data_IF_608420332847
#
_entry.id   IF_608420332847
#
_cell.length_a   1.000
_cell.length_b   1.000
_cell.length_c   1.000
_cell.angle_alpha   90.00
_cell.angle_beta   90.00
_cell.angle_gamma   90.00
#
_symmetry.space_group_name_H-M   'P 1'
#
loop_
_entity.id
_entity.type
_entity.pdbx_description
1 polymer ?
#
# COMPACT_ATOMS: atom_id res chain seq x y z
N UNK A 1 15.35 16.83 -3.25
CA UNK A 1 13.90 17.46 -3.83
C UNK A 1 13.65 17.63 -5.05
N UNK A 2 12.70 16.98 -6.00
CA UNK A 2 13.27 17.19 -7.43
C UNK A 2 14.02 16.28 -7.64
N UNK A 3 14.72 15.53 -7.52
CA UNK A 3 16.02 14.02 -8.13
C UNK A 3 14.58 12.75 -8.49
N UNK A 4 14.94 12.06 -9.61
CA UNK A 4 14.23 11.09 -9.71
C UNK A 4 15.00 9.77 -8.63
N UNK A 5 14.39 9.26 -7.68
CA UNK A 5 15.12 7.83 -7.18
C UNK A 5 16.17 7.21 -7.79
N UNK A 6 17.32 7.75 -7.20
CA UNK A 6 18.96 7.08 -7.66
C UNK A 6 19.35 6.04 -6.86
N UNK A 7 19.53 4.77 -7.36
CA UNK A 7 19.58 3.58 -7.03
C UNK A 7 21.26 3.73 -6.47
N UNK A 8 21.47 3.73 -4.71
CA UNK A 8 22.46 4.08 -4.35
C UNK A 8 23.83 2.96 -4.77
N UNK A 9 25.30 3.22 -4.56
CA UNK A 9 25.94 2.31 -5.60
C UNK A 9 25.80 1.35 -4.54
N UNK A 10 26.13 -0.04 -5.03
CA UNK A 10 25.97 -1.61 -3.96
C UNK A 10 26.71 -1.68 -3.01
N UNK A 11 27.34 -0.89 -2.76
CA UNK A 11 28.13 -0.11 -1.18
C UNK A 11 27.46 -0.42 -0.14
N UNK A 12 27.15 -1.59 -0.18
CA UNK A 12 25.95 -1.72 1.28
C UNK A 12 24.49 -3.00 1.21
N UNK A 13 23.99 -2.88 -0.75
CA UNK A 13 22.98 -3.64 -0.53
C UNK A 13 23.60 -5.25 -0.90
N UNK A 14 23.40 -6.29 0.14
CA UNK A 14 23.88 -7.52 -0.07
C UNK A 14 22.67 -8.17 -1.06
N UNK A 15 22.51 -8.83 -2.06
CA UNK A 15 22.05 -9.59 -2.73
C UNK A 15 22.00 -10.95 -2.09
N UNK A 16 21.03 -11.72 -1.47
CA UNK A 16 21.33 -12.85 -0.36
C UNK A 16 21.13 -14.31 -1.58
N UNK A 17 22.48 -14.90 -2.00
CA UNK A 17 22.58 -15.78 -2.45
C UNK A 17 22.54 -16.99 -1.63
N UNK A 18 22.54 -18.43 -2.83
CA UNK A 18 21.32 -19.43 -1.98
C UNK A 18 22.54 -20.28 -0.48
N UNK A 19 23.48 -19.58 -0.28
CA UNK A 19 24.45 -20.29 0.54
C UNK A 19 24.76 -19.61 2.08
N UNK A 20 24.04 -18.38 2.35
CA UNK A 20 24.58 -17.18 3.24
C UNK A 20 23.13 -17.82 4.81
N UNK A 21 24.11 -18.17 5.51
CA UNK A 21 22.99 -19.00 6.68
C UNK A 21 22.48 -17.37 7.54
N UNK A 22 21.30 -17.82 6.83
CA UNK A 22 20.64 -16.33 7.83
C UNK A 22 20.36 -16.75 9.47
N UNK A 23 21.47 -16.42 9.92
CA UNK A 23 21.23 -16.26 11.45
C UNK A 23 20.78 -14.59 11.77
N UNK A 24 19.09 -15.40 12.43
CA UNK A 24 19.13 -13.76 13.29
C UNK A 24 18.48 -12.87 12.53
N UNK A 25 16.59 -13.23 12.13
CA UNK A 25 16.40 -11.83 11.39
C UNK A 25 15.53 -10.92 12.48
N UNK A 26 16.58 -9.73 12.32
CA UNK A 26 15.78 -9.12 13.69
C UNK A 26 14.09 -8.23 13.46
N UNK A 27 13.77 -7.90 12.37
CA UNK A 27 12.26 -7.65 11.86
C UNK A 27 12.35 -8.44 10.55
N UNK A 28 11.06 -7.66 9.61
CA UNK A 28 10.64 -8.18 8.47
C UNK A 28 9.21 -7.29 8.44
N UNK A 29 9.43 -5.94 7.42
CA UNK A 29 8.51 -5.26 7.09
C UNK A 29 8.31 -5.78 5.49
N UNK A 30 6.48 -5.73 5.35
CA UNK A 30 6.32 -5.64 3.42
C UNK A 30 5.70 -5.01 3.23
N UNK A 31 5.92 -4.17 1.94
CA UNK A 31 5.24 -2.93 1.57
C UNK A 31 5.69 -3.28 0.08
N UNK A 32 4.13 -2.66 -0.56
CA UNK A 32 4.45 -2.68 -2.03
C UNK A 32 4.79 -1.42 -2.62
N UNK A 33 6.28 -1.34 -2.91
CA UNK A 33 7.32 0.13 -2.96
C UNK A 33 7.09 0.21 -4.48
N UNK A 34 6.63 -0.12 -5.31
CA UNK A 34 6.09 -0.04 -6.87
C UNK A 34 4.60 -0.02 -6.92
N UNK A 35 4.08 0.12 -6.27
CA UNK A 35 2.27 0.01 -6.40
C UNK A 35 2.09 -0.57 -7.08
N UNK A 36 1.92 -1.63 -7.68
CA UNK A 36 1.73 -2.59 -8.71
C UNK A 36 0.94 -3.97 -8.32
N UNK A 37 0.68 -3.66 -6.78
CA UNK A 37 -0.64 -4.85 -6.07
C UNK A 37 0.41 -5.72 -5.33
N UNK A 38 1.77 -6.03 -5.72
CA UNK A 38 2.31 -7.59 -4.90
C UNK A 38 2.83 -6.67 -3.99
N UNK A 39 3.29 -7.45 -2.80
CA UNK A 39 3.87 -6.96 -1.50
C UNK A 39 5.41 -7.54 -1.78
N UNK A 40 7.00 -6.52 -1.14
CA UNK A 40 7.66 -6.93 -1.49
C UNK A 40 8.34 -6.97 0.13
N UNK A 41 8.84 -7.64 0.48
CA UNK A 41 9.56 -7.84 1.87
C UNK A 41 11.16 -6.92 1.74
N UNK A 42 11.30 -6.53 3.01
CA UNK A 42 12.81 -5.87 3.33
C UNK A 42 12.70 -6.38 4.73
N UNK A 43 13.97 -7.12 5.13
CA UNK A 43 13.87 -7.71 6.56
C UNK A 43 15.26 -7.24 6.96
N UNK A 44 15.91 -7.28 8.16
CA UNK A 44 17.08 -6.96 8.69
C UNK A 44 18.06 -8.00 9.09
N UNK A 45 19.22 -8.10 9.01
CA UNK A 45 19.58 -9.25 9.67
C UNK A 45 20.36 -8.66 11.33
N UNK A 46 20.61 -9.13 11.97
CA UNK A 46 21.30 -9.13 13.62
C UNK A 46 22.12 -10.13 13.68
N UNK A 47 23.31 -9.35 14.48
CA UNK A 47 24.50 -9.78 14.57
C UNK A 47 25.90 -10.76 13.40
N UNK A 48 26.78 -10.04 13.14
CA UNK A 48 27.98 -10.51 12.43
C UNK A 48 28.03 -10.02 11.27
N UNK A 49 27.24 -9.35 10.47
CA UNK A 49 26.95 -8.80 9.27
C UNK A 49 25.55 -7.78 9.32
N UNK A 50 25.63 -6.44 9.77
CA UNK A 50 24.25 -5.72 9.75
C UNK A 50 23.86 -5.52 8.30
N UNK A 51 22.57 -5.81 7.72
CA UNK A 51 22.65 -5.36 6.33
C UNK A 51 20.91 -5.10 6.07
N UNK A 52 20.64 -4.61 5.20
CA UNK A 52 19.29 -4.83 4.69
C UNK A 52 18.95 -5.71 3.70
N UNK A 53 17.99 -6.76 3.70
CA UNK A 53 17.94 -7.48 2.77
C UNK A 53 16.66 -7.59 1.84
N UNK A 54 16.71 -7.12 0.89
CA UNK A 54 15.72 -7.02 0.21
C UNK A 54 15.06 -8.06 -1.01
N UNK A 55 14.37 -8.60 -1.17
CA UNK A 55 13.59 -9.82 -1.38
C UNK A 55 12.17 -9.28 -2.96
N UNK A 56 12.83 -9.38 -4.50
CA UNK A 56 11.69 -8.95 -5.29
C UNK A 56 10.83 -10.86 -5.70
N UNK A 57 9.84 -10.37 -5.52
CA UNK A 57 9.06 -11.74 -6.27
C UNK A 57 9.26 -12.87 -6.82
N UNK A 58 9.79 -11.67 -8.46
CA UNK A 58 10.03 -11.80 -9.35
C UNK A 58 11.07 -12.99 -9.56
N UNK A 59 12.26 -12.64 -8.74
CA UNK A 59 13.73 -13.44 -8.99
C UNK A 59 13.76 -14.27 -7.73
N UNK A 60 12.42 -15.02 -6.84
CA UNK A 60 12.30 -15.53 -5.78
C UNK A 60 11.24 -16.83 -6.89
N UNK A 61 10.49 -16.71 -7.73
CA UNK A 61 9.80 -16.91 -8.75
C UNK A 61 10.43 -18.11 -10.01
N UNK A 62 11.14 -16.83 -10.50
CA UNK A 62 12.34 -17.77 -11.65
C UNK A 62 13.72 -18.16 -11.03
N UNK A 63 13.80 -18.05 -9.91
CA UNK A 63 14.97 -18.66 -9.10
C UNK A 63 14.99 -20.22 -8.38
N UNK A 64 13.70 -19.78 -7.38
CA UNK A 64 13.69 -20.52 -6.49
C UNK A 64 12.47 -21.81 -6.57
N UNK A 65 12.50 -21.52 -7.35
CA UNK A 65 11.25 -22.77 -7.85
C UNK A 65 11.92 -24.12 -8.30
N UNK A 66 11.25 -24.83 -7.96
CA UNK A 66 11.32 -26.43 -8.07
C UNK A 66 12.18 -26.75 -8.97
N UNK A 67 12.14 -26.33 -10.67
CA UNK A 67 12.68 -26.38 -11.62
C UNK A 67 14.37 -25.81 -11.21
N UNK A 68 14.97 -25.18 -10.70
CA UNK A 68 16.52 -24.52 -10.44
C UNK A 68 17.29 -25.56 -9.91
N UNK A 69 16.12 -25.73 -8.39
CA UNK A 69 16.72 -26.65 -7.12
C UNK A 69 16.46 -27.67 -6.51
N UNK A 70 15.22 -28.42 -7.37
CA UNK A 70 14.60 -29.77 -6.63
C UNK A 70 13.64 -29.70 -5.67
N UNK A 71 13.73 -28.12 -5.37
CA UNK A 71 12.89 -28.34 -3.62
C UNK A 71 12.04 -26.67 -3.86
N UNK A 72 11.35 -26.47 -3.28
CA UNK A 72 10.91 -25.07 -3.33
C UNK A 72 11.06 -24.33 -1.86
N UNK A 73 11.86 -23.55 -1.69
CA UNK A 73 12.81 -23.21 -0.26
C UNK A 73 11.48 -21.47 -0.21
N UNK A 74 10.66 -21.01 -0.56
CA UNK A 74 10.37 -20.25 -0.26
C UNK A 74 10.55 -19.35 1.12
N UNK A 75 11.25 -18.18 0.96
CA UNK A 75 10.96 -17.61 2.51
C UNK A 75 9.16 -17.30 2.61
N UNK A 76 8.37 -17.99 3.54
CA UNK A 76 6.93 -17.81 3.64
C UNK A 76 6.86 -16.56 4.71
N UNK A 77 6.39 -15.33 4.53
CA UNK A 77 5.69 -14.30 5.24
C UNK A 77 4.44 -14.52 5.10
N UNK A 78 3.99 -14.72 6.64
CA UNK A 78 2.38 -15.17 6.75
C UNK A 78 1.87 -13.47 6.97
N UNK A 79 1.33 -13.32 6.47
CA UNK A 79 0.69 -11.94 6.47
C UNK A 79 -0.47 -11.78 7.28
N UNK A 80 -0.30 -11.57 8.86
CA UNK A 80 -0.99 -11.39 9.25
C UNK A 80 -1.70 -10.58 9.99
N UNK A 81 -1.46 -9.14 9.32
CA UNK A 81 -2.92 -8.42 8.90
C UNK A 81 -1.87 -7.50 7.89
N UNK A 82 -2.62 -7.08 7.11
CA UNK A 82 -3.14 -5.61 6.22
C UNK A 82 -3.31 -4.43 7.31
N UNK A 83 -2.44 -3.23 7.13
CA UNK A 83 -3.48 -2.52 7.98
C UNK A 83 -4.02 -1.38 6.58
N UNK A 84 -4.94 -1.67 6.07
CA UNK A 84 -6.14 -0.87 5.07
C UNK A 84 -5.90 0.54 6.12
N UNK A 85 -5.33 1.44 5.32
CA UNK A 85 -5.20 2.80 5.69
C UNK A 85 -6.47 3.36 5.00
N UNK A 86 -7.43 2.63 5.22
CA UNK A 86 -8.82 3.39 4.35
C UNK A 86 -8.68 4.78 4.76
N UNK A 87 -8.91 5.63 4.66
CA UNK A 87 -9.78 7.18 4.59
C UNK A 87 -11.15 7.25 4.73
N UNK A 88 -11.88 8.09 5.43
CA UNK A 88 -12.95 8.15 5.32
C UNK A 88 -13.87 8.31 3.49
N UNK A 89 -12.48 9.02 3.33
CA UNK A 89 -12.90 9.93 1.64
C UNK A 89 -12.79 8.74 0.51
N UNK A 90 -12.86 7.37 0.75
CA UNK A 90 -12.98 6.10 0.06
C UNK A 90 -13.96 5.70 0.20
N UNK A 91 -14.57 5.56 -0.46
CA UNK A 91 -16.46 5.74 -0.72
C UNK A 91 -16.50 4.32 -1.62
N UNK A 92 -15.83 4.06 -2.23
CA UNK A 92 -15.89 2.70 -2.93
C UNK A 92 -14.97 1.31 -2.03
N UNK A 93 -14.06 1.27 -1.21
CA UNK A 93 -13.43 0.85 -0.34
C UNK A 93 -12.48 -0.08 -1.32
N UNK A 94 -12.01 0.62 -2.70
CA UNK A 94 -10.58 -0.04 -3.43
C UNK A 94 -9.16 0.61 -3.02
N UNK A 95 -9.08 1.10 -1.83
CA UNK A 95 -8.02 1.70 -1.18
C UNK A 95 -7.48 2.86 -1.81
N UNK A 96 -7.94 3.48 -3.10
CA UNK A 96 -7.52 5.14 -3.28
C UNK A 96 -8.56 6.18 -3.07
N UNK A 97 -8.39 7.39 -3.53
CA UNK A 97 -9.73 8.37 -3.18
C UNK A 97 -9.53 9.00 -4.85
N UNK A 98 -10.14 8.84 -5.43
CA UNK A 98 -10.06 9.14 -6.90
C UNK A 98 -11.98 9.52 -7.51
N UNK A 99 -11.84 9.65 -9.00
CA UNK A 99 -13.51 9.83 -9.85
C UNK A 99 -14.72 9.28 -9.33
N UNK A 100 -14.34 7.65 -9.19
CA UNK A 100 -15.01 7.05 -8.32
C UNK A 100 -15.63 7.04 -7.53
N UNK A 101 -14.97 7.33 -6.32
CA UNK A 101 -15.71 8.01 -5.06
C UNK A 101 -16.26 9.50 -5.23
N UNK A 102 -15.72 10.68 -6.32
CA UNK A 102 -16.12 11.40 -6.69
C UNK A 102 -18.12 11.13 -7.06
N UNK A 103 -18.29 10.23 -8.01
CA UNK A 103 -19.39 9.80 -8.14
C UNK A 103 -20.17 9.43 -7.16
N UNK A 104 -19.55 8.62 -6.12
CA UNK A 104 -20.80 7.88 -5.35
C UNK A 104 -20.71 9.65 -4.46
N UNK A 105 -19.73 10.17 -4.48
CA UNK A 105 -20.44 11.45 -3.68
C UNK A 105 -21.27 12.48 -4.09
N UNK A 106 -21.20 12.39 -5.45
CA UNK A 106 -22.30 12.95 -6.23
C UNK A 106 -23.48 12.63 -6.32
N UNK A 107 -23.32 11.07 -6.50
CA UNK A 107 -24.99 10.31 -6.27
C UNK A 107 -25.72 10.64 -5.19
N UNK A 108 -24.79 11.16 -3.66
CA UNK A 108 -25.39 11.44 -3.01
C UNK A 108 -25.97 12.74 -1.96
N UNK A 109 -25.06 13.67 -3.26
CA UNK A 109 -25.33 15.23 -2.77
C UNK A 109 -26.83 15.79 -2.82
N UNK A 110 -27.10 16.03 -1.87
CA UNK A 110 -28.71 16.53 -1.65
C UNK A 110 -28.64 18.25 -1.76
N UNK A 111 -30.16 18.89 -2.02
CA UNK A 111 -30.52 20.18 -1.98
C UNK A 111 -29.72 20.91 -0.90
N UNK A 112 -29.74 21.98 -1.12
CA UNK A 112 -29.53 23.09 0.16
C UNK A 112 -30.33 22.94 1.61
N UNK A 113 -29.37 22.01 2.68
CA UNK A 113 -29.39 21.97 3.83
C UNK A 113 -30.66 20.58 3.92
N UNK A 114 -31.20 19.38 2.78
CA UNK A 114 -31.81 18.85 3.19
C UNK A 114 -30.60 17.54 3.40
N UNK A 115 -31.55 16.47 4.44
CA UNK A 115 -30.71 15.51 4.89
C UNK A 115 -30.30 14.62 3.48
N UNK A 116 -29.22 13.77 3.61
CA UNK A 116 -29.18 13.12 2.14
C UNK A 116 -29.88 11.31 2.51
N UNK A 117 -30.02 11.03 1.55
CA UNK A 117 -31.05 9.78 1.14
C UNK A 117 -30.38 8.76 2.06
N UNK A 118 -31.24 7.81 2.32
CA UNK A 118 -31.16 6.38 3.01
C UNK A 118 -29.84 6.05 2.13
N UNK A 119 -29.08 5.09 2.68
CA UNK A 119 -27.52 4.65 1.61
C UNK A 119 -26.50 5.84 2.06
N UNK A 120 -26.18 7.04 1.78
CA UNK A 120 -25.58 8.04 1.30
C UNK A 120 -24.80 8.21 2.90
N UNK A 121 -25.01 7.62 4.23
CA UNK A 121 -24.23 7.51 5.52
C UNK A 121 -22.81 7.90 5.50
N UNK A 122 -22.27 7.24 4.31
CA UNK A 122 -20.66 7.12 4.05
C UNK A 122 -20.75 8.21 2.89
N UNK A 123 -21.14 9.34 2.32
CA UNK A 123 -20.73 10.32 1.46
C UNK A 123 -20.75 11.61 2.56
N UNK A 124 -21.62 11.53 4.04
CA UNK A 124 -21.45 12.86 4.86
C UNK A 124 -20.04 12.71 5.77
N UNK A 125 -18.91 13.27 4.66
CA UNK A 125 -17.60 13.22 5.37
C UNK A 125 -17.29 14.32 6.50
N UNK A 126 -17.94 14.88 6.72
CA UNK A 126 -17.95 16.06 7.73
C UNK A 126 -19.09 15.52 8.75
N UNK A 127 -19.79 14.99 8.63
CA UNK A 127 -21.00 14.25 9.69
C UNK A 127 -21.75 15.41 10.38
N UNK A 128 -22.16 16.17 9.22
CA UNK A 128 -22.95 17.00 9.57
C UNK A 128 -24.69 17.12 9.47
N UNK A 129 -24.98 15.71 8.86
CA UNK A 129 -26.01 15.07 8.20
C UNK A 129 -26.59 15.62 6.68
N UNK A 130 -25.82 16.06 6.05
CA UNK A 130 -26.07 16.78 4.66
C UNK A 130 -24.77 16.24 3.66
N UNK A 131 -25.23 16.01 2.37
CA UNK A 131 -23.74 15.66 1.49
C UNK A 131 -24.16 16.67 0.46
N UNK A 132 -22.61 17.67 1.08
CA UNK A 132 -22.34 19.01 0.33
C UNK A 132 -21.74 19.73 -0.70
N UNK A 133 -20.93 20.67 -0.44
CA UNK A 133 -19.81 21.17 -1.15
C UNK A 133 -18.89 21.21 0.34
N UNK A 134 -19.17 21.09 1.38
CA UNK A 134 -17.97 20.53 2.80
C UNK A 134 -17.94 19.30 2.90
N UNK A 135 -18.52 18.25 2.19
CA UNK A 135 -17.70 16.82 1.82
C UNK A 135 -17.20 16.82 0.66
N UNK A 136 -17.23 17.53 -0.33
CA UNK A 136 -16.75 17.57 -1.73
C UNK A 136 -15.40 18.21 -1.46
N UNK A 137 -14.88 19.22 -0.35
CA UNK A 137 -13.77 19.70 -0.19
C UNK A 137 -12.77 18.74 0.98
N UNK A 138 -13.71 18.30 1.88
CA UNK A 138 -13.09 16.92 2.15
C UNK A 138 -12.19 16.08 1.08
N UNK A 139 -13.13 15.36 0.65
CA UNK A 139 -12.92 14.36 -0.45
C UNK A 139 -11.91 15.01 -1.66
N UNK A 140 -11.97 16.30 -2.05
CA UNK A 140 -11.07 16.82 -2.76
C UNK A 140 -9.63 17.06 -2.01
N UNK A 141 -9.33 16.95 -0.72
CA UNK A 141 -8.47 17.08 0.07
C UNK A 141 -7.70 15.63 0.22
N UNK A 142 -8.25 14.76 -0.41
CA UNK A 142 -7.36 13.28 -0.46
C UNK A 142 -7.50 12.96 -2.05
N UNK A 143 -7.98 13.41 -2.80
CA UNK A 143 -8.18 13.27 -4.40
C UNK A 143 -6.55 13.05 -4.69
N UNK A 144 -6.09 11.69 -5.57
CA UNK A 144 -4.93 11.47 -5.67
C UNK A 144 -5.20 11.07 -6.87
N UNK A 145 -6.05 10.20 -7.42
CA UNK A 145 -6.49 9.26 -9.07
C UNK A 145 -6.26 7.63 -8.46
N UNK A 146 -6.85 7.22 -9.53
CA UNK A 146 -7.05 5.65 -9.49
C UNK A 146 -5.32 4.84 -9.41
N UNK A 147 -5.73 3.96 -8.43
CA UNK A 147 -4.17 3.22 -8.00
C UNK A 147 -3.27 3.97 -7.61
N UNK A 148 -3.79 5.06 -6.99
CA UNK A 148 -2.99 5.77 -6.17
C UNK A 148 -3.10 5.90 -4.92
N UNK A 149 -2.16 5.98 -3.76
CA UNK A 149 -2.36 5.98 -1.98
C UNK A 149 -3.25 7.60 -2.18
N UNK A 150 -4.38 7.48 -1.24
CA UNK A 150 -4.54 8.96 -0.68
C UNK A 150 -3.79 9.90 -0.70
N UNK A 151 -4.10 11.11 -1.03
CA UNK A 151 -3.20 12.45 -0.67
C UNK A 151 -3.37 12.78 0.39
N UNK A 152 -4.07 12.74 1.46
CA UNK A 152 -4.37 12.46 2.91
C UNK A 152 -3.45 11.32 3.81
N UNK A 153 -3.44 11.88 5.00
CA UNK A 153 -2.39 10.71 5.88
C UNK A 153 -3.38 9.61 5.83
#
# INVERSE_FOLDING_TARGET
PNTAPTLSPAAGTIVVQPFVTTQMISGADAVDWRGDGDLDIVTGQGHGGSGLRFYERDYINDFVNKTVYGNDTFPVATVTGAERRGVAEDLDGDDDVDQSDFGILQACMSGNGQPYPPGCERADLVVDGVVNNADLDRLLSCLNGPHQPPACP
#
